data_IF_366167375138
#
_entry.id   IF_366167375138
#
_cell.length_a   1.000
_cell.length_b   1.000
_cell.length_c   1.000
_cell.angle_alpha   90.00
_cell.angle_beta   90.00
_cell.angle_gamma   90.00
#
_symmetry.space_group_name_H-M   'P 1'
#
loop_
_entity.id
_entity.type
_entity.pdbx_description
1 polymer ?
#
# COMPACT_ATOMS: atom_id res chain seq x y z
N UNK A 1 -59.65 -2.38 39.80
CA UNK A 1 -60.99 -2.56 38.60
C UNK A 1 -60.34 -2.82 37.02
N UNK A 2 -60.58 -4.05 36.45
CA UNK A 2 -60.26 -4.19 34.61
C UNK A 2 -59.09 -3.85 34.32
N UNK A 3 -58.44 -5.26 33.67
CA UNK A 3 -59.47 -6.23 32.45
C UNK A 3 -58.55 -6.66 32.13
N UNK A 4 -58.61 -8.09 32.15
CA UNK A 4 -57.37 -8.94 31.35
C UNK A 4 -57.14 -8.35 29.42
N UNK A 5 -55.81 -8.87 28.79
CA UNK A 5 -56.35 -9.64 27.79
C UNK A 5 -54.06 -10.00 27.79
N UNK A 6 -53.89 -11.11 27.79
CA UNK A 6 -54.28 -12.42 27.30
C UNK A 6 -53.81 -12.70 25.45
N UNK A 7 -52.62 -12.70 24.95
CA UNK A 7 -52.26 -13.71 24.07
C UNK A 7 -51.23 -14.17 23.82
N UNK A 8 -51.15 -15.36 23.38
CA UNK A 8 -50.12 -16.58 23.38
C UNK A 8 -48.70 -16.62 22.62
N UNK A 9 -47.77 -17.36 23.21
CA UNK A 9 -46.96 -17.40 22.49
C UNK A 9 -46.98 -18.08 21.60
N UNK A 10 -46.62 -17.67 20.08
CA UNK A 10 -46.48 -18.26 18.61
C UNK A 10 -45.53 -19.59 18.92
N UNK A 11 -46.10 -20.42 18.61
CA UNK A 11 -44.82 -21.39 17.98
C UNK A 11 -44.30 -21.38 16.77
N UNK A 12 -42.94 -21.37 16.86
CA UNK A 12 -43.17 -20.88 15.13
C UNK A 12 -42.01 -22.59 14.64
N UNK A 13 -43.23 -22.96 14.36
CA UNK A 13 -43.18 -24.32 13.36
C UNK A 13 -41.76 -24.56 12.78
N UNK A 14 -41.09 -25.66 13.20
CA UNK A 14 -40.03 -26.15 12.17
C UNK A 14 -40.56 -26.63 10.97
N UNK A 15 -40.15 -26.13 10.06
CA UNK A 15 -40.33 -26.57 8.79
C UNK A 15 -38.85 -27.65 8.95
N UNK A 16 -39.43 -28.66 8.63
CA UNK A 16 -38.59 -29.42 8.00
C UNK A 16 -38.80 -29.86 6.73
N UNK A 17 -38.14 -28.74 5.98
CA UNK A 17 -37.91 -28.83 4.63
C UNK A 17 -36.95 -30.38 4.21
N UNK A 18 -37.53 -31.43 3.71
CA UNK A 18 -37.79 -32.54 3.30
C UNK A 18 -36.05 -32.17 2.51
N UNK A 19 -35.15 -32.73 2.84
CA UNK A 19 -33.74 -32.76 1.72
C UNK A 19 -34.25 -33.67 0.53
N UNK A 20 -34.54 -32.60 -0.39
CA UNK A 20 -34.30 -33.00 -2.00
C UNK A 20 -32.91 -32.61 -2.12
N UNK A 21 -31.76 -33.89 -1.66
CA UNK A 21 -30.81 -33.77 -2.30
C UNK A 21 -30.79 -34.50 -3.89
N UNK A 22 -30.87 -32.88 -4.57
CA UNK A 22 -30.81 -32.94 -6.00
C UNK A 22 -28.86 -32.37 -5.93
N UNK A 23 -28.62 -33.75 -5.70
CA UNK A 23 -26.94 -33.97 -5.76
C UNK A 23 -26.43 -32.80 -7.13
N UNK A 24 -25.83 -31.88 -6.04
CA UNK A 24 -24.92 -31.35 -7.29
C UNK A 24 -23.96 -32.15 -8.06
N UNK A 25 -23.80 -31.36 -9.34
CA UNK A 25 -22.81 -32.01 -9.93
C UNK A 25 -21.16 -31.70 -9.71
N UNK A 26 -20.84 -32.72 -9.17
CA UNK A 26 -19.65 -32.33 -8.31
C UNK A 26 -18.83 -31.52 -9.21
N UNK A 27 -17.85 -30.94 -9.18
CA UNK A 27 -16.68 -29.95 -9.35
C UNK A 27 -15.83 -30.60 -9.50
N UNK A 28 -14.60 -30.56 -10.73
CA UNK A 28 -13.77 -31.34 -11.26
C UNK A 28 -11.95 -30.49 -11.27
N UNK A 29 -11.25 -30.88 -10.15
CA UNK A 29 -9.87 -30.79 -10.62
C UNK A 29 -9.33 -31.60 -11.33
N UNK A 30 -8.18 -30.56 -11.90
CA UNK A 30 -7.35 -31.11 -13.30
C UNK A 30 -6.13 -30.58 -12.69
N UNK A 31 -5.29 -31.21 -12.69
CA UNK A 31 -3.94 -31.16 -12.67
C UNK A 31 -2.82 -31.47 -13.52
N UNK A 32 -2.02 -29.98 -14.38
CA UNK A 32 -1.07 -30.54 -14.82
C UNK A 32 0.34 -31.50 -14.59
N UNK A 33 0.60 -32.55 -15.35
CA UNK A 33 2.01 -33.31 -15.11
C UNK A 33 3.22 -32.82 -15.54
N UNK A 34 2.78 -32.42 -17.21
CA UNK A 34 4.09 -31.52 -17.56
C UNK A 34 3.64 -30.12 -18.16
N UNK A 35 4.34 -29.77 -18.67
CA UNK A 35 4.63 -27.75 -18.68
C UNK A 35 5.51 -27.52 -17.46
N UNK A 36 5.67 -26.01 -17.95
CA UNK A 36 5.52 -24.79 -17.20
C UNK A 36 5.03 -24.57 -15.87
N UNK A 37 3.32 -25.19 -16.22
CA UNK A 37 2.85 -25.03 -15.25
C UNK A 37 2.66 -26.82 -14.51
N UNK A 38 3.70 -27.41 -14.63
CA UNK A 38 3.09 -28.63 -13.79
C UNK A 38 3.17 -28.48 -12.22
N UNK A 39 2.27 -29.31 -11.78
CA UNK A 39 1.88 -29.36 -10.03
C UNK A 39 0.63 -28.04 -10.19
N UNK A 40 0.52 -27.66 -11.07
CA UNK A 40 -0.73 -26.59 -10.82
C UNK A 40 -2.10 -27.39 -11.05
N UNK A 41 -3.13 -26.85 -10.07
CA UNK A 41 -4.62 -27.26 -9.94
C UNK A 41 -5.59 -26.52 -10.57
N UNK A 42 -6.51 -26.57 -11.36
CA UNK A 42 -7.39 -25.65 -11.89
C UNK A 42 -8.84 -26.19 -11.48
N UNK A 43 -9.64 -25.77 -11.19
CA UNK A 43 -11.04 -26.45 -10.69
C UNK A 43 -12.34 -25.82 -11.79
N UNK A 44 -12.37 -27.20 -12.09
CA UNK A 44 -13.53 -26.57 -13.47
C UNK A 44 -14.81 -27.14 -12.93
N UNK A 45 -16.22 -26.09 -13.22
CA UNK A 45 -17.58 -26.28 -13.05
C UNK A 45 -18.26 -27.35 -14.29
N UNK A 46 -19.51 -28.17 -13.76
CA UNK A 46 -19.92 -27.94 -14.87
C UNK A 46 -20.40 -27.78 -16.17
N UNK A 47 -20.24 -28.51 -17.00
CA UNK A 47 -19.96 -27.82 -18.40
C UNK A 47 -18.84 -28.01 -19.50
N UNK A 48 -18.62 -26.74 -20.07
CA UNK A 48 -17.69 -27.11 -20.98
C UNK A 48 -16.16 -26.45 -21.26
N UNK A 49 -15.17 -26.91 -20.69
CA UNK A 49 -14.03 -25.94 -20.54
C UNK A 49 -13.23 -26.04 -21.85
N UNK A 50 -12.42 -24.84 -21.96
CA UNK A 50 -11.42 -24.77 -23.37
C UNK A 50 -10.43 -24.67 -23.07
N UNK A 51 -8.85 -25.53 -23.46
CA UNK A 51 -8.20 -25.51 -23.21
C UNK A 51 -7.50 -25.57 -24.57
N UNK A 52 -5.95 -24.11 -24.29
CA UNK A 52 -5.43 -23.46 -25.38
C UNK A 52 -4.22 -24.19 -24.50
N UNK A 53 -3.41 -25.26 -25.77
CA UNK A 53 -2.15 -25.49 -25.39
C UNK A 53 -1.11 -25.33 -26.53
N UNK A 54 0.03 -24.44 -26.16
CA UNK A 54 1.07 -23.85 -27.46
C UNK A 54 2.22 -23.38 -26.68
N UNK A 55 3.03 -22.97 -27.30
CA UNK A 55 4.15 -22.23 -27.52
C UNK A 55 3.75 -20.94 -26.51
N UNK A 56 4.64 -20.05 -25.46
CA UNK A 56 4.36 -19.49 -25.25
C UNK A 56 3.85 -17.58 -25.60
N UNK A 57 5.04 -17.70 -27.00
CA UNK A 57 4.70 -16.95 -27.91
C UNK A 57 3.73 -16.92 -28.94
N UNK A 58 3.10 -17.75 -28.88
CA UNK A 58 1.81 -18.13 -29.90
C UNK A 58 0.77 -18.10 -29.17
N UNK A 59 0.63 -18.08 -27.70
CA UNK A 59 -0.18 -17.84 -26.86
C UNK A 59 -0.64 -16.30 -26.58
N UNK A 60 0.60 -15.23 -26.85
CA UNK A 60 0.79 -14.12 -26.88
C UNK A 60 0.81 -13.40 -27.71
N UNK A 61 0.95 -14.03 -29.12
CA UNK A 61 0.98 -12.94 -30.39
C UNK A 61 -0.13 -11.98 -30.31
N UNK A 62 -0.22 -10.75 -30.45
CA UNK A 62 -1.16 -10.25 -30.79
C UNK A 62 -1.59 -9.92 -31.84
N UNK A 63 -2.78 -10.56 -32.22
CA UNK A 63 -3.46 -10.73 -33.70
C UNK A 63 -4.95 -11.37 -33.15
N UNK A 64 -5.57 -10.09 -33.17
CA UNK A 64 -7.36 -10.17 -32.71
C UNK A 64 -8.20 -11.75 -32.86
N UNK A 65 -8.05 -12.18 -31.52
CA UNK A 65 -8.37 -14.00 -31.52
C UNK A 65 -10.27 -13.49 -31.03
N UNK A 66 -10.48 -14.79 -31.80
CA UNK A 66 -12.28 -15.03 -31.71
C UNK A 66 -12.60 -14.90 -30.90
N UNK A 67 -13.59 -14.26 -30.30
CA UNK A 67 -14.50 -14.30 -29.01
C UNK A 67 -14.34 -16.05 -28.81
N UNK A 68 -13.40 -16.06 -27.21
CA UNK A 68 -13.46 -17.21 -27.02
C UNK A 68 -14.35 -17.43 -25.55
N UNK A 69 -14.80 -18.52 -25.16
CA UNK A 69 -15.74 -18.37 -24.11
C UNK A 69 -15.14 -18.40 -22.72
N UNK A 70 -15.77 -17.64 -21.62
CA UNK A 70 -15.44 -16.91 -20.60
C UNK A 70 -14.57 -18.24 -19.69
N UNK A 71 -15.09 -19.86 -20.36
CA UNK A 71 -14.31 -20.72 -19.60
C UNK A 71 -13.17 -21.23 -20.55
N UNK A 72 -12.24 -20.52 -20.56
CA UNK A 72 -10.86 -20.67 -21.34
C UNK A 72 -9.89 -20.60 -21.05
N UNK A 73 -8.81 -22.20 -20.48
CA UNK A 73 -7.79 -21.90 -19.42
C UNK A 73 -6.42 -22.11 -21.21
N UNK A 74 -5.69 -21.10 -20.55
CA UNK A 74 -3.87 -21.39 -21.30
C UNK A 74 -2.92 -22.03 -20.49
N UNK A 75 -2.71 -23.03 -21.73
CA UNK A 75 -1.45 -23.91 -20.96
C UNK A 75 -0.53 -23.90 -21.69
N UNK A 76 0.67 -23.27 -21.13
CA UNK A 76 2.09 -23.07 -22.74
C UNK A 76 2.55 -24.29 -22.48
N UNK A 77 3.15 -24.77 -23.74
CA UNK A 77 4.07 -25.98 -23.73
C UNK A 77 4.62 -25.63 -24.87
N UNK A 78 6.09 -26.26 -24.80
CA UNK A 78 7.10 -25.35 -25.85
C UNK A 78 6.53 -26.62 -27.66
N UNK A 79 6.49 -27.37 -27.25
CA UNK A 79 6.26 -28.74 -28.46
C UNK A 79 4.84 -29.33 -28.30
N UNK A 80 4.37 -29.79 -29.63
CA UNK A 80 3.20 -30.88 -29.41
C UNK A 80 2.13 -30.45 -28.38
N UNK A 81 1.73 -29.35 -28.44
CA UNK A 81 0.36 -29.01 -27.51
C UNK A 81 -0.28 -28.83 -28.78
N UNK A 82 -1.19 -29.66 -28.13
CA UNK A 82 -3.20 -29.99 -28.86
C UNK A 82 -3.99 -29.20 -28.07
N UNK A 83 -5.06 -28.50 -28.82
CA UNK A 83 -6.35 -27.76 -28.13
C UNK A 83 -7.21 -28.56 -27.58
N UNK A 84 -8.09 -28.61 -26.68
CA UNK A 84 -9.15 -29.76 -26.37
C UNK A 84 -10.43 -28.84 -25.46
N UNK A 85 -11.40 -29.91 -25.06
CA UNK A 85 -12.09 -29.49 -24.62
C UNK A 85 -12.41 -30.69 -23.65
N UNK A 86 -12.65 -29.76 -22.08
CA UNK A 86 -13.36 -30.97 -21.27
C UNK A 86 -14.90 -30.71 -21.28
N UNK A 87 -15.54 -32.28 -21.63
CA UNK A 87 -16.96 -31.82 -21.05
C UNK A 87 -17.17 -32.44 -19.79
N UNK A 88 -18.09 -31.89 -19.29
CA UNK A 88 -18.70 -32.24 -17.48
C UNK A 88 -20.16 -32.50 -17.23
N UNK A 89 -20.24 -33.58 -17.81
CA UNK A 89 -21.74 -34.26 -17.39
C UNK A 89 -22.17 -35.07 -16.65
N UNK A 90 -23.51 -34.90 -15.80
CA UNK A 90 -23.77 -36.09 -15.26
C UNK A 90 -23.08 -37.21 -14.33
N UNK A 91 -21.74 -36.15 -14.27
CA UNK A 91 -20.45 -36.89 -13.16
C UNK A 91 -19.25 -37.91 -14.05
N UNK A 92 -19.85 -37.95 -15.55
CA UNK A 92 -19.00 -37.87 -16.21
C UNK A 92 -18.01 -37.14 -17.38
N UNK A 93 -16.96 -37.31 -17.18
CA UNK A 93 -15.39 -36.41 -17.77
C UNK A 93 -15.77 -37.00 -19.08
N UNK A 94 -15.60 -36.57 -20.48
CA UNK A 94 -15.13 -36.59 -21.32
C UNK A 94 -13.94 -35.36 -22.13
N UNK A 95 -13.36 -36.10 -23.07
CA UNK A 95 -12.55 -35.06 -23.66
C UNK A 95 -12.58 -34.73 -24.96
N UNK A 96 -12.94 -34.09 -25.79
CA UNK A 96 -12.98 -33.44 -27.04
C UNK A 96 -11.77 -32.98 -27.76
N UNK A 97 -10.85 -33.53 -28.14
CA UNK A 97 -9.45 -33.05 -29.10
C UNK A 97 -9.73 -32.41 -30.19
N UNK A 98 -9.19 -31.44 -30.36
CA UNK A 98 -9.76 -30.20 -31.51
C UNK A 98 -8.32 -30.38 -32.23
N UNK A 99 -8.73 -31.06 -33.33
CA UNK A 99 -7.83 -31.42 -34.70
C UNK A 99 -8.50 -31.87 -35.98
N UNK A 100 -8.24 -31.97 -37.11
CA UNK A 100 -8.53 -32.63 -37.84
C UNK A 100 -8.13 -33.77 -37.93
N UNK A 101 -9.01 -35.12 -37.85
CA UNK A 101 -10.29 -35.08 -37.71
C UNK A 101 -10.44 -34.54 -35.51
N UNK A 102 -11.31 -34.37 -35.02
CA UNK A 102 -12.20 -34.29 -33.71
C UNK A 102 -12.37 -35.49 -33.50
N UNK A 103 -11.47 -35.62 -32.13
CA UNK A 103 -11.51 -37.12 -31.61
C UNK A 103 -11.95 -36.88 -30.17
N UNK A 104 -13.16 -37.86 -29.71
CA UNK A 104 -13.62 -37.74 -28.44
C UNK A 104 -13.40 -38.89 -27.84
N UNK A 105 -13.13 -38.83 -26.41
CA UNK A 105 -12.78 -39.88 -25.39
C UNK A 105 -13.21 -39.53 -24.27
N UNK A 106 -13.47 -40.85 -23.34
CA UNK A 106 -14.13 -40.56 -21.94
C UNK A 106 -12.62 -40.51 -21.15
N UNK A 107 -12.60 -39.55 -19.97
CA UNK A 107 -11.54 -39.13 -19.39
C UNK A 107 -11.88 -39.61 -18.12
N UNK A 108 -10.69 -40.68 -17.74
CA UNK A 108 -11.09 -41.25 -16.48
C UNK A 108 -10.70 -40.53 -15.42
N UNK A 109 -10.97 -40.51 -13.84
CA UNK A 109 -10.62 -39.93 -12.98
C UNK A 109 -9.87 -40.39 -12.38
N UNK A 110 -8.37 -39.39 -12.06
CA UNK A 110 -7.15 -40.06 -11.06
C UNK A 110 -6.31 -40.85 -11.94
N UNK A 111 -6.32 -40.92 -13.24
CA UNK A 111 -6.00 -41.52 -14.46
C UNK A 111 -4.90 -40.30 -15.42
N UNK A 112 -3.95 -40.65 -15.12
CA UNK A 112 -2.79 -40.15 -16.03
C UNK A 112 -3.44 -39.92 -17.89
N UNK A 113 -3.80 -38.71 -18.35
CA UNK A 113 -4.23 -38.74 -19.42
C UNK A 113 -3.63 -37.74 -20.69
N UNK A 114 -3.03 -38.16 -21.62
CA UNK A 114 -1.84 -37.59 -22.41
C UNK A 114 -2.77 -36.84 -23.58
N UNK A 115 -3.15 -35.81 -23.88
CA UNK A 115 -3.63 -34.86 -25.00
C UNK A 115 -2.30 -34.38 -26.06
N UNK A 116 -2.20 -34.86 -27.11
CA UNK A 116 -1.13 -34.49 -27.62
C UNK A 116 0.52 -34.86 -26.55
N UNK A 117 1.53 -33.81 -26.83
CA UNK A 117 2.37 -33.94 -25.45
C UNK A 117 1.58 -33.73 -24.28
N UNK A 118 0.77 -33.05 -24.24
CA UNK A 118 0.42 -32.57 -22.24
C UNK A 118 -0.25 -33.72 -21.50
N UNK A 119 0.19 -33.47 -20.85
CA UNK A 119 0.01 -34.81 -19.67
C UNK A 119 -0.36 -34.07 -18.20
N UNK A 120 -2.10 -34.78 -18.24
CA UNK A 120 -2.63 -34.02 -17.03
C UNK A 120 -3.44 -35.22 -16.50
N UNK A 121 -3.85 -35.23 -15.23
CA UNK A 121 -5.12 -35.52 -14.63
C UNK A 121 -6.26 -34.69 -13.79
N UNK A 122 -7.20 -35.82 -13.54
CA UNK A 122 -8.26 -35.16 -13.18
C UNK A 122 -9.20 -36.07 -11.94
N UNK A 123 -9.71 -35.54 -11.10
CA UNK A 123 -10.34 -35.80 -9.79
C UNK A 123 -11.58 -35.26 -9.47
N UNK A 124 -12.58 -35.31 -8.68
CA UNK A 124 -13.95 -34.90 -8.41
C UNK A 124 -13.45 -33.99 -7.21
N UNK A 125 -13.62 -32.88 -6.72
CA UNK A 125 -13.01 -32.20 -6.39
C UNK A 125 -13.21 -32.83 -4.71
N UNK A 126 -14.01 -33.60 -4.18
CA UNK A 126 -14.39 -34.32 -2.82
C UNK A 126 -13.18 -35.91 -2.30
N UNK A 127 -12.76 -36.22 -3.62
CA UNK A 127 -12.15 -37.37 -3.46
C UNK A 127 -10.40 -36.70 -3.43
N UNK A 128 -9.64 -37.55 -2.56
CA UNK A 128 -8.13 -37.39 -3.03
C UNK A 128 -7.25 -38.24 -3.92
N UNK A 129 -6.33 -37.14 -4.53
CA UNK A 129 -5.91 -37.62 -5.51
C UNK A 129 -4.87 -39.28 -5.41
N UNK A 130 -4.93 -40.00 -6.16
CA UNK A 130 -3.89 -41.11 -6.13
C UNK A 130 -2.74 -41.38 -5.95
N UNK A 131 -1.90 -41.86 -4.84
CA UNK A 131 -0.19 -41.96 -4.76
C UNK A 131 0.16 -41.58 -6.16
N UNK A 132 -0.42 -42.74 -7.41
CA UNK A 132 0.43 -42.75 -8.60
C UNK A 132 0.35 -41.19 -9.36
N UNK A 133 -0.64 -41.06 -9.26
CA UNK A 133 -0.92 -39.60 -9.90
C UNK A 133 0.04 -38.71 -9.19
N UNK A 134 0.31 -38.65 -8.00
CA UNK A 134 1.64 -37.85 -7.47
C UNK A 134 3.22 -38.32 -7.76
N UNK A 135 3.62 -40.09 -7.76
CA UNK A 135 4.70 -40.24 -8.08
C UNK A 135 4.91 -40.64 -9.39
N UNK A 136 3.80 -40.29 -10.54
CA UNK A 136 4.43 -40.55 -11.66
C UNK A 136 5.64 -39.36 -12.36
N UNK A 137 6.40 -40.05 -13.06
CA UNK A 137 7.53 -39.29 -13.64
C UNK A 137 8.87 -38.38 -13.49
N UNK A 138 9.41 -39.03 -12.36
CA UNK A 138 11.05 -39.63 -12.88
C UNK A 138 11.04 -40.04 -14.34
N UNK A 139 12.03 -40.06 -15.11
CA UNK A 139 12.19 -40.23 -16.10
C UNK A 139 13.50 -41.27 -15.55
N UNK A 140 12.54 -42.68 -16.67
CA UNK A 140 13.09 -43.84 -16.26
C UNK A 140 14.03 -43.85 -17.50
N UNK A 141 15.97 -43.89 -17.05
CA UNK A 141 16.78 -43.96 -18.12
C UNK A 141 16.63 -44.90 -19.04
N UNK A 142 16.33 -45.43 -20.48
CA UNK A 142 16.48 -46.66 -21.31
C UNK A 142 17.62 -47.19 -20.64
N UNK A 143 17.28 -48.67 -20.26
CA UNK A 143 17.85 -49.72 -20.03
C UNK A 143 18.66 -50.68 -20.81
N UNK A 144 20.11 -50.51 -20.62
CA UNK A 144 20.85 -51.10 -21.85
C UNK A 144 21.29 -52.51 -21.45
N UNK A 145 21.35 -53.97 -22.09
CA UNK A 145 21.40 -54.97 -21.89
C UNK A 145 22.28 -55.41 -21.21
N UNK A 146 21.94 -56.82 -20.40
CA UNK A 146 23.16 -57.21 -19.04
C UNK A 146 23.80 -57.83 -19.75
N UNK A 147 24.98 -57.78 -19.00
CA UNK A 147 25.98 -58.64 -19.45
C UNK A 147 25.75 -59.70 -17.50
N UNK A 148 26.17 -60.74 -17.77
CA UNK A 148 26.71 -61.80 -16.71
C UNK A 148 27.51 -61.54 -16.03
N UNK A 149 27.37 -62.35 -14.84
CA UNK A 149 27.92 -62.83 -13.42
C UNK A 149 29.18 -62.35 -12.53
N UNK A 150 29.34 -62.54 -11.23
CA UNK A 150 30.25 -63.00 -9.92
C UNK A 150 30.70 -62.16 -9.64
N UNK A 151 30.80 -61.80 -8.22
CA UNK A 151 31.64 -61.69 -7.37
C UNK A 151 32.02 -60.74 -7.05
N UNK A 152 32.67 -60.51 -5.67
CA UNK A 152 31.97 -60.25 -4.15
C UNK A 152 32.56 -58.81 -3.62
N UNK A 153 31.84 -58.58 -2.45
CA UNK A 153 32.12 -57.20 -1.88
C UNK A 153 33.14 -56.72 -1.21
N UNK A 154 33.57 -55.56 -1.59
CA UNK A 154 34.84 -54.80 -0.95
C UNK A 154 34.13 -53.80 -0.07
N UNK A 155 34.52 -53.73 1.44
CA UNK A 155 33.70 -52.84 2.27
C UNK A 155 34.90 -51.39 2.13
N UNK A 156 34.16 -50.69 1.53
CA UNK A 156 34.89 -49.14 1.58
C UNK A 156 33.88 -48.03 2.39
N UNK A 157 34.70 -47.57 3.15
CA UNK A 157 34.69 -46.36 3.90
C UNK A 157 33.62 -45.24 3.53
N UNK A 158 32.63 -45.36 4.12
CA UNK A 158 31.60 -43.91 4.36
C UNK A 158 31.79 -42.90 5.32
N UNK A 159 32.31 -42.66 5.48
CA UNK A 159 33.31 -41.47 6.08
C UNK A 159 32.92 -39.62 6.12
N UNK A 160 33.46 -39.20 5.03
CA UNK A 160 33.48 -38.06 4.58
C UNK A 160 32.43 -37.55 3.78
N UNK A 161 31.54 -38.11 2.68
CA UNK A 161 30.66 -37.30 1.58
C UNK A 161 29.42 -37.06 2.86
N UNK A 162 29.22 -37.75 3.89
CA UNK A 162 27.79 -37.45 4.20
C UNK A 162 27.72 -36.15 4.76
N UNK A 163 28.73 -35.18 5.21
CA UNK A 163 28.97 -33.79 5.72
C UNK A 163 28.96 -33.33 4.65
N UNK A 164 29.30 -33.29 3.33
CA UNK A 164 29.37 -32.22 2.10
C UNK A 164 27.68 -32.34 1.89
N UNK A 165 27.07 -33.37 1.83
CA UNK A 165 25.79 -33.32 1.54
C UNK A 165 24.65 -32.79 2.42
N UNK A 166 24.75 -33.15 3.84
CA UNK A 166 23.84 -32.25 4.78
C UNK A 166 23.95 -30.88 4.71
N UNK A 167 25.69 -30.23 4.34
CA UNK A 167 26.15 -29.07 4.30
C UNK A 167 25.22 -28.30 3.01
N UNK A 168 25.05 -28.35 2.08
CA UNK A 168 24.81 -28.65 0.51
C UNK A 168 22.95 -28.41 1.23
N UNK A 169 22.50 -29.15 1.55
CA UNK A 169 21.26 -29.20 2.17
C UNK A 169 20.65 -27.67 2.84
N UNK A 170 21.79 -27.92 4.02
CA UNK A 170 21.34 -26.50 4.86
C UNK A 170 21.46 -25.00 4.12
N UNK A 171 22.52 -25.54 3.39
CA UNK A 171 23.04 -24.08 2.43
C UNK A 171 21.48 -23.72 1.49
N UNK A 172 21.17 -25.02 0.90
CA UNK A 172 20.24 -24.29 -0.07
C UNK A 172 18.43 -24.37 0.80
N UNK A 173 18.13 -24.97 1.86
CA UNK A 173 17.70 -24.59 2.95
C UNK A 173 17.36 -23.14 3.44
N UNK A 174 18.49 -22.52 3.96
CA UNK A 174 19.02 -21.45 4.63
C UNK A 174 18.54 -20.45 3.00
N UNK A 175 18.96 -21.15 2.05
CA UNK A 175 18.82 -20.10 0.35
C UNK A 175 16.94 -19.73 0.63
N UNK A 176 16.60 -20.63 0.49
CA UNK A 176 15.20 -20.71 0.27
C UNK A 176 14.25 -20.22 1.31
N UNK A 177 14.57 -20.27 2.35
CA UNK A 177 14.26 -19.21 3.45
C UNK A 177 14.53 -17.74 3.35
N UNK A 178 15.18 -17.29 2.94
CA UNK A 178 15.99 -15.73 2.66
C UNK A 178 15.49 -15.72 1.54
N UNK A 179 14.83 -16.03 0.47
CA UNK A 179 14.43 -15.87 -0.88
C UNK A 179 12.51 -15.99 -0.40
N UNK A 180 12.61 -16.43 0.39
CA UNK A 180 10.80 -16.64 1.09
C UNK A 180 11.26 -15.29 1.82
N UNK A 181 11.50 -14.78 2.62
CA UNK A 181 11.53 -13.76 3.18
C UNK A 181 12.32 -12.41 2.80
N UNK A 182 12.27 -12.04 1.14
CA UNK A 182 12.93 -11.38 0.88
C UNK A 182 12.30 -9.89 0.98
N UNK A 183 12.82 -9.08 1.71
CA UNK A 183 11.75 -7.36 1.85
C UNK A 183 11.01 -7.31 0.92
N UNK A 184 11.62 -7.64 -0.32
CA UNK A 184 10.57 -6.84 -1.57
C UNK A 184 9.44 -7.83 -1.78
N UNK A 185 9.29 -9.20 -1.61
CA UNK A 185 7.77 -9.85 -1.60
C UNK A 185 7.24 -9.45 -0.37
N UNK A 186 7.75 -9.11 1.00
CA UNK A 186 6.69 -8.85 1.54
C UNK A 186 6.19 -6.92 2.00
N UNK A 187 6.89 -5.93 0.91
CA UNK A 187 6.49 -4.52 0.27
C UNK A 187 5.68 -4.87 -0.86
N UNK A 188 5.52 -5.97 -1.32
CA UNK A 188 4.83 -6.19 -2.61
C UNK A 188 3.21 -6.85 -2.18
N UNK A 189 3.35 -7.73 -0.93
CA UNK A 189 2.26 -7.94 -0.49
C UNK A 189 1.40 -7.04 0.39
N UNK A 190 2.11 -5.70 1.23
CA UNK A 190 1.35 -4.75 1.62
C UNK A 190 0.83 -3.68 0.80
N UNK A 191 1.59 -3.64 -0.42
CA UNK A 191 1.54 -2.86 -1.56
C UNK A 191 -0.24 -3.20 -2.08
N UNK A 192 -0.06 -4.65 -2.16
CA UNK A 192 -1.05 -5.02 -2.65
C UNK A 192 -2.59 -5.33 -1.77
N UNK A 193 -1.93 -5.33 -0.36
CA UNK A 193 -3.35 -5.59 0.79
C UNK A 193 -3.54 -3.69 0.71
N UNK A 194 -3.23 -2.76 0.46
CA UNK A 194 -3.61 -0.99 0.31
C UNK A 194 -4.51 -0.72 -1.11
N UNK A 195 -3.99 -1.64 -1.55
CA UNK A 195 -4.99 -1.62 -2.68
C UNK A 195 -4.32 -0.43 -3.53
N UNK A 196 -3.35 -0.25 -3.88
CA UNK A 196 -2.37 0.97 -4.63
C UNK A 196 -1.45 0.77 -5.28
N UNK A 197 -1.36 1.45 -6.44
CA UNK A 197 -0.15 1.14 -7.63
C UNK A 197 1.18 1.85 -7.26
N UNK A 198 1.40 1.99 -5.83
CA UNK A 198 2.54 2.85 -5.19
C UNK A 198 2.47 4.39 -5.18
N UNK A 199 1.58 5.22 -5.49
CA UNK A 199 1.55 6.39 -5.19
C UNK A 199 0.80 7.33 -3.87
N UNK A 200 -0.30 6.68 -3.21
CA UNK A 200 -0.63 6.82 -2.37
C UNK A 200 -0.07 6.51 -0.97
N UNK A 201 0.71 5.32 -0.62
CA UNK A 201 1.44 4.84 0.22
C UNK A 201 2.56 4.44 -0.44
N UNK A 202 3.70 4.88 0.44
CA UNK A 202 5.38 4.64 0.26
C UNK A 202 5.45 3.62 1.15
N UNK A 203 5.86 2.06 1.06
CA UNK A 203 6.31 1.17 1.99
C UNK A 203 7.77 1.39 2.01
N UNK A 204 8.15 0.98 3.53
CA UNK A 204 9.73 1.05 3.78
C UNK A 204 9.52 -0.02 4.91
N UNK A 205 10.84 0.00 4.85
CA UNK A 205 11.92 -1.27 5.95
C UNK A 205 12.76 0.08 6.95
N UNK A 206 12.12 -0.06 8.03
CA UNK A 206 12.98 0.40 9.47
C UNK A 206 14.00 -0.58 10.07
N UNK A 207 15.10 0.39 10.53
CA UNK A 207 16.34 0.01 10.98
C UNK A 207 16.45 -1.08 11.78
N UNK A 208 15.07 -1.29 12.68
CA UNK A 208 14.71 -1.90 13.71
C UNK A 208 13.91 -3.09 13.84
N UNK A 209 13.69 -3.27 11.78
CA UNK A 209 13.18 -4.69 11.32
C UNK A 209 11.28 -4.36 11.41
N UNK A 210 11.17 -3.22 11.57
CA UNK A 210 9.72 -2.82 11.16
C UNK A 210 8.81 -2.41 10.30
N UNK A 211 7.94 -2.80 9.25
CA UNK A 211 7.35 -1.93 8.38
C UNK A 211 6.93 -0.52 8.59
N UNK A 212 6.98 0.22 7.93
CA UNK A 212 6.38 1.91 7.99
C UNK A 212 5.61 1.94 6.61
N UNK A 213 4.44 2.33 6.69
CA UNK A 213 3.46 2.88 5.72
C UNK A 213 3.69 4.19 6.34
N UNK A 214 3.97 5.09 4.53
CA UNK A 214 3.74 6.50 4.94
C UNK A 214 2.36 6.85 3.89
N UNK A 215 1.65 7.35 4.77
CA UNK A 215 0.53 7.67 4.44
C UNK A 215 0.44 9.38 4.01
N UNK A 216 0.10 9.74 2.61
CA UNK A 216 -0.30 11.39 1.86
C UNK A 216 -0.97 12.11 3.52
N UNK A 217 -2.17 11.40 3.90
CA UNK A 217 -3.12 12.14 4.67
C UNK A 217 -3.78 11.56 5.76
N UNK A 218 -4.06 11.92 6.40
CA UNK A 218 -5.06 11.41 7.56
C UNK A 218 -6.03 10.22 7.87
N UNK A 219 -6.78 10.77 5.92
CA UNK A 219 -7.50 9.96 5.11
C UNK A 219 -7.08 8.45 4.75
N UNK A 220 -5.77 8.64 3.92
CA UNK A 220 -5.22 7.65 3.80
C UNK A 220 -4.56 6.48 4.77
N UNK A 221 -3.99 7.43 5.81
CA UNK A 221 -3.23 6.81 7.40
C UNK A 221 -4.71 5.60 7.94
N UNK A 222 -5.77 6.32 8.15
CA UNK A 222 -7.36 5.91 8.30
C UNK A 222 -7.15 4.03 7.62
N UNK A 223 -7.10 4.61 5.92
CA UNK A 223 -7.25 3.71 5.10
C UNK A 223 -6.37 2.43 5.28
N UNK A 224 -5.14 2.80 5.24
CA UNK A 224 -3.87 1.79 5.38
C UNK A 224 -3.77 1.18 6.98
N UNK A 225 -4.22 1.49 7.90
CA UNK A 225 -4.80 1.19 8.97
C UNK A 225 -5.62 -0.23 9.39
N UNK A 226 -7.04 0.43 8.73
CA UNK A 226 -8.09 -0.06 8.45
C UNK A 226 -8.06 -1.87 7.86
N UNK A 227 -6.89 -1.29 6.38
CA UNK A 227 -6.45 -2.77 5.77
C UNK A 227 -5.50 -3.54 6.20
N UNK A 228 -4.62 -3.13 6.67
CA UNK A 228 -3.67 -3.91 8.36
C UNK A 228 -4.87 -5.06 9.16
N UNK A 229 -5.59 -4.50 9.37
CA UNK A 229 -6.83 -5.29 10.52
C UNK A 229 -7.70 -6.06 9.63
N UNK A 230 -7.77 -5.75 8.16
CA UNK A 230 -8.86 -6.98 7.66
C UNK A 230 -7.26 -8.24 7.21
N UNK A 231 -6.19 -7.28 6.60
CA UNK A 231 -5.29 -8.27 6.12
C UNK A 231 -5.04 -9.63 6.86
N UNK A 232 -4.10 -10.46 6.65
CA UNK A 232 -3.04 -11.90 7.67
C UNK A 232 -2.02 -11.00 7.23
N UNK A 233 -1.12 -9.97 7.55
CA UNK A 233 -0.54 -9.08 7.71
C UNK A 233 0.49 -9.74 8.96
N UNK A 234 1.84 -10.69 9.17
CA UNK A 234 2.40 -11.32 10.25
C UNK A 234 4.35 -10.53 10.88
N UNK A 235 4.04 -9.56 9.92
CA UNK A 235 5.49 -8.83 10.43
C UNK A 235 4.52 -7.32 11.33
N UNK A 236 5.65 -6.76 11.93
CA UNK A 236 5.23 -5.61 12.69
C UNK A 236 5.27 -4.28 11.65
N UNK A 237 3.69 -3.72 11.66
CA UNK A 237 4.13 -2.54 10.46
C UNK A 237 3.40 -1.36 11.32
N UNK A 238 3.94 -0.25 10.52
CA UNK A 238 3.46 1.16 11.59
C UNK A 238 3.18 2.01 10.72
N UNK A 239 1.64 2.47 10.66
CA UNK A 239 1.78 3.83 9.95
C UNK A 239 2.25 5.01 9.86
N UNK A 240 3.02 6.10 9.38
CA UNK A 240 2.99 6.67 9.77
C UNK A 240 2.34 8.15 8.56
N UNK A 241 1.34 8.89 9.68
CA UNK A 241 0.83 10.46 9.23
C UNK A 241 1.78 11.46 9.41
N UNK A 242 2.06 11.94 8.59
CA UNK A 242 3.01 13.47 8.79
C UNK A 242 2.41 14.32 9.31
N UNK A 243 1.51 14.82 10.26
CA UNK A 243 1.02 15.51 11.19
C UNK A 243 1.39 14.70 12.59
N UNK A 244 0.90 13.70 12.74
CA UNK A 244 1.32 13.11 13.51
C UNK A 244 2.74 13.35 14.02
N UNK A 245 3.58 12.52 13.23
CA UNK A 245 4.88 12.13 13.24
C UNK A 245 5.79 13.32 13.12
N UNK A 246 5.12 14.72 12.30
CA UNK A 246 5.83 15.91 12.76
C UNK A 246 5.84 16.50 14.55
N UNK A 247 4.70 16.07 15.23
CA UNK A 247 4.37 16.67 16.50
C UNK A 247 5.13 15.23 17.45
N UNK A 248 5.19 14.58 17.37
CA UNK A 248 6.37 13.51 17.86
C UNK A 248 7.94 13.68 17.31
N UNK A 249 7.75 14.68 16.61
CA UNK A 249 9.83 14.88 16.33
C UNK A 249 9.33 16.23 17.42
N UNK A 250 8.82 16.77 16.89
CA UNK A 250 9.02 18.36 17.61
C UNK A 250 8.43 18.23 18.95
N UNK A 251 8.17 17.63 19.33
CA UNK A 251 8.28 16.81 21.33
C UNK A 251 9.38 16.57 21.61
N UNK A 252 10.09 15.72 20.48
CA UNK A 252 11.34 15.13 20.76
C UNK A 252 12.36 15.99 20.81
N UNK A 253 12.31 16.96 19.90
CA UNK A 253 13.46 18.11 20.12
C UNK A 253 13.11 19.20 20.85
N UNK A 254 11.95 19.37 21.43
CA UNK A 254 11.71 20.68 22.52
C UNK A 254 12.01 19.93 24.04
N UNK A 255 11.84 18.35 24.58
CA UNK A 255 12.62 17.86 24.91
C UNK A 255 14.27 17.68 25.46
N UNK A 256 14.69 17.64 24.21
CA UNK A 256 16.18 17.16 24.31
C UNK A 256 17.16 18.56 23.87
N UNK A 257 16.48 19.46 23.01
CA UNK A 257 16.99 20.54 22.89
C UNK A 257 16.06 21.84 22.89
N UNK A 258 15.89 22.88 23.65
CA UNK A 258 14.61 23.18 24.01
C UNK A 258 15.08 24.54 22.90
N UNK A 259 16.83 25.06 23.08
CA UNK A 259 17.22 26.23 22.69
C UNK A 259 16.86 26.33 21.43
N UNK A 260 16.13 25.33 20.35
CA UNK A 260 16.94 24.80 19.13
C UNK A 260 15.64 25.63 18.29
N UNK A 261 15.80 26.54 17.41
CA UNK A 261 14.94 27.81 16.80
C UNK A 261 15.04 26.68 15.50
N UNK A 262 13.67 26.05 15.27
CA UNK A 262 13.58 25.35 13.97
C UNK A 262 12.10 25.98 13.19
N UNK A 263 12.13 25.65 12.07
CA UNK A 263 11.22 25.97 11.33
C UNK A 263 9.82 24.73 11.32
N UNK A 264 10.39 23.88 10.33
CA UNK A 264 9.91 22.57 10.37
C UNK A 264 10.58 21.38 9.81
N UNK A 265 9.87 19.84 10.08
CA UNK A 265 10.58 19.01 10.27
C UNK A 265 9.42 18.53 8.56
N UNK A 266 10.38 18.75 7.46
CA UNK A 266 9.54 18.25 6.02
C UNK A 266 9.64 16.91 5.92
N UNK A 267 8.50 16.32 5.40
CA UNK A 267 8.63 14.50 5.60
C UNK A 267 7.88 14.37 3.88
N UNK A 268 8.29 15.42 2.95
CA UNK A 268 8.03 14.83 1.38
C UNK A 268 8.55 13.84 1.49
N UNK A 269 9.39 13.47 1.49
CA UNK A 269 10.36 11.81 1.25
C UNK A 269 10.50 11.83 2.71
N UNK A 270 9.91 10.92 2.82
CA UNK A 270 9.83 10.21 4.75
C UNK A 270 11.37 9.41 5.08
N UNK A 271 12.12 8.85 3.93
CA UNK A 271 13.77 8.37 4.02
C UNK A 271 14.53 9.36 3.68
N UNK A 272 14.40 10.39 3.80
CA UNK A 272 15.38 11.74 3.36
C UNK A 272 14.61 12.94 4.11
N UNK A 273 14.13 12.95 5.18
CA UNK A 273 13.60 14.13 6.00
C UNK A 273 14.59 15.07 5.98
N UNK A 274 14.13 16.41 6.11
CA UNK A 274 14.45 17.94 6.06
C UNK A 274 14.64 18.40 7.54
N UNK A 275 15.01 18.80 7.98
CA UNK A 275 14.65 19.85 9.44
C UNK A 275 15.23 21.35 8.82
N UNK A 276 14.39 22.33 8.75
CA UNK A 276 14.77 23.43 8.59
C UNK A 276 15.07 23.76 9.37
N UNK A 277 16.71 24.66 10.14
CA UNK A 277 16.69 25.19 11.18
C UNK A 277 16.80 26.90 11.00
N UNK A 278 16.58 27.59 12.02
CA UNK A 278 17.23 29.13 11.54
C UNK A 278 18.50 29.25 11.60
N UNK A 279 19.26 30.28 10.96
CA UNK A 279 20.79 30.27 10.75
C UNK A 279 21.12 31.22 11.95
N UNK A 280 20.02 32.73 12.24
CA UNK A 280 20.06 33.24 12.79
C UNK A 280 19.93 33.18 13.92
N UNK A 281 18.89 32.65 14.81
CA UNK A 281 18.46 32.52 16.27
C UNK A 281 18.92 31.11 16.76
N UNK A 282 19.37 29.75 15.64
CA UNK A 282 20.48 28.62 16.26
C UNK A 282 21.31 28.56 15.39
N UNK A 283 22.54 29.04 15.23
CA UNK A 283 23.69 29.08 14.38
C UNK A 283 24.80 27.57 15.10
N UNK A 284 24.32 26.83 14.02
CA UNK A 284 24.90 25.49 14.19
C UNK A 284 25.74 25.00 13.55
N UNK A 285 27.30 24.56 13.90
CA UNK A 285 28.53 24.28 13.44
C UNK A 285 27.74 22.88 12.89
N UNK A 286 28.50 22.33 11.88
CA UNK A 286 28.64 21.38 11.09
C UNK A 286 28.83 19.99 11.88
N UNK A 287 29.78 19.63 13.01
CA UNK A 287 29.56 18.99 14.19
C UNK A 287 28.54 18.42 14.63
N UNK A 288 27.75 19.57 15.26
CA UNK A 288 26.37 19.80 15.99
C UNK A 288 25.21 19.52 15.21
N UNK A 289 25.32 19.58 13.53
CA UNK A 289 24.18 19.40 12.42
C UNK A 289 24.70 18.00 12.27
N UNK A 290 25.80 17.26 12.40
CA UNK A 290 25.99 16.24 12.18
C UNK A 290 25.38 15.02 13.30
N UNK A 291 25.34 15.53 14.53
CA UNK A 291 24.87 14.82 16.18
C UNK A 291 24.10 14.71 15.81
N UNK A 292 22.77 16.21 15.33
CA UNK A 292 21.68 16.11 15.49
C UNK A 292 20.80 15.35 14.36
N UNK A 293 21.83 15.33 13.11
CA UNK A 293 20.99 14.36 12.53
C UNK A 293 20.97 12.97 12.70
N UNK A 294 22.23 12.56 13.25
CA UNK A 294 22.34 11.18 13.97
C UNK A 294 21.34 10.73 14.73
N UNK A 295 20.91 11.56 16.25
CA UNK A 295 19.90 11.38 16.60
C UNK A 295 18.61 11.57 16.41
N UNK A 296 18.54 12.27 15.55
CA UNK A 296 16.76 12.42 14.53
C UNK A 296 17.11 10.88 13.90
N UNK A 297 17.90 10.81 12.97
CA UNK A 297 17.95 8.98 12.23
C UNK A 297 17.73 8.06 13.65
N UNK A 298 18.64 8.12 14.78
CA UNK A 298 17.76 7.16 15.38
C UNK A 298 16.30 7.32 15.95
N UNK A 299 15.90 8.25 16.10
CA UNK A 299 14.45 8.67 16.23
C UNK A 299 13.76 7.96 15.46
N UNK A 300 13.81 7.92 13.91
CA UNK A 300 13.35 7.65 12.66
C UNK A 300 13.85 6.81 11.87
N UNK A 301 13.34 5.21 12.62
CA UNK A 301 14.31 4.67 12.30
C UNK A 301 14.16 3.84 10.62
N UNK A 302 12.56 4.43 9.75
CA UNK A 302 12.49 4.40 8.77
C UNK A 302 13.43 5.30 7.85
N UNK A 303 14.36 6.26 8.35
CA UNK A 303 14.85 7.55 7.57
C UNK A 303 16.45 6.62 7.08
N UNK A 304 16.73 6.73 5.75
CA UNK A 304 17.71 6.64 5.15
C UNK A 304 19.29 7.86 6.04
N UNK A 305 18.81 9.40 6.04
CA UNK A 305 19.70 10.07 6.01
C UNK A 305 18.40 11.38 6.49
N UNK A 306 18.51 11.69 7.58
CA UNK A 306 17.93 13.27 7.92
C UNK A 306 19.29 14.24 7.69
N UNK A 307 18.80 15.51 6.63
CA UNK A 307 18.95 16.37 6.30
C UNK A 307 18.63 17.79 7.33
N UNK A 308 20.25 18.19 7.82
CA UNK A 308 19.34 19.99 8.24
C UNK A 308 20.00 20.73 7.63
N UNK A 309 18.87 21.88 7.74
CA UNK A 309 18.75 22.44 6.59
C UNK A 309 18.94 24.16 7.18
N UNK A 310 20.12 24.72 7.04
CA UNK A 310 20.09 26.37 7.32
C UNK A 310 18.98 27.19 6.54
N UNK A 311 18.53 28.14 7.69
CA UNK A 311 17.60 28.63 6.48
C UNK A 311 17.52 30.47 7.23
N UNK A 312 17.83 31.17 6.35
CA UNK A 312 17.68 32.18 6.84
C UNK A 312 16.22 32.99 7.19
N UNK A 313 16.26 33.45 8.26
CA UNK A 313 15.10 34.19 8.60
C UNK A 313 14.73 35.47 8.02
N UNK A 314 14.59 36.00 7.28
CA UNK A 314 14.62 37.41 6.76
C UNK A 314 14.09 36.84 5.72
N UNK A 315 14.41 35.76 5.19
CA UNK A 315 14.02 35.52 3.87
C UNK A 315 12.52 34.43 4.00
N UNK A 316 12.61 34.07 5.10
CA UNK A 316 10.96 33.53 5.63
C UNK A 316 9.95 34.99 6.10
N UNK A 317 10.77 35.65 6.62
CA UNK A 317 9.59 37.11 7.00
C UNK A 317 9.68 37.62 5.63
N UNK A 318 10.28 38.10 4.66
CA UNK A 318 10.27 38.84 3.18
C UNK A 318 8.83 37.88 2.77
N UNK A 319 9.01 36.89 2.21
CA UNK A 319 8.05 35.96 1.50
C UNK A 319 6.92 35.80 2.48
N UNK A 320 6.64 36.29 3.22
CA UNK A 320 5.40 36.48 3.94
C UNK A 320 5.09 37.42 3.69
N UNK A 321 5.74 38.66 3.73
CA UNK A 321 5.50 40.39 3.48
C UNK A 321 4.96 40.56 2.01
N UNK A 322 5.85 39.80 0.71
CA UNK A 322 5.66 40.08 -0.49
C UNK A 322 4.23 39.13 -1.10
N UNK A 323 4.07 38.19 -0.19
CA UNK A 323 3.00 37.42 -0.23
C UNK A 323 1.63 37.90 0.12
N UNK A 324 1.49 38.68 1.19
CA UNK A 324 0.26 39.22 1.67
C UNK A 324 -0.08 40.88 0.59
N UNK A 325 1.41 41.21 0.43
CA UNK A 325 1.44 42.58 -0.66
C UNK A 325 0.55 42.38 -1.59
N UNK A 326 1.05 41.40 -1.92
CA UNK A 326 0.71 40.43 -4.10
C UNK A 326 -0.71 40.41 -3.34
N UNK A 327 -1.30 39.71 -2.30
CA UNK A 327 -2.99 40.25 -2.37
C UNK A 327 -3.93 41.07 -1.65
N UNK A 328 -2.89 42.09 -1.85
CA UNK A 328 -3.43 43.84 -1.73
C UNK A 328 -4.57 43.48 -0.25
N UNK A 329 -3.70 43.08 0.61
CA UNK A 329 -4.14 43.01 1.80
C UNK A 329 -3.66 43.42 3.14
N UNK A 330 -4.68 44.71 3.93
CA UNK A 330 -4.05 45.40 4.49
C UNK A 330 -3.46 45.11 5.35
N UNK A 331 -1.90 45.36 5.95
CA UNK A 331 -1.14 44.42 6.65
C UNK A 331 -0.36 45.62 7.75
N UNK A 332 -0.05 45.00 8.49
CA UNK A 332 0.73 45.72 9.45
C UNK A 332 2.18 44.58 10.02
N UNK A 333 3.44 44.92 9.85
CA UNK A 333 4.39 43.96 10.39
C UNK A 333 4.93 44.67 11.66
N UNK A 334 4.76 43.57 13.15
CA UNK A 334 5.61 43.46 14.02
C UNK A 334 6.26 42.40 14.48
N UNK A 335 7.14 42.98 14.44
CA UNK A 335 8.87 41.94 14.65
C UNK A 335 8.79 42.04 16.50
N UNK A 336 9.07 40.90 16.62
CA UNK A 336 9.33 40.51 17.80
C UNK A 336 10.56 39.77 18.09
N UNK A 337 11.07 39.44 18.99
CA UNK A 337 12.83 39.06 19.19
C UNK A 337 13.07 37.93 18.09
N UNK A 338 12.15 36.92 18.65
CA UNK A 338 12.31 35.43 17.96
C UNK A 338 11.25 35.23 16.98
N UNK A 339 10.22 35.80 16.89
CA UNK A 339 9.12 35.71 15.58
C UNK A 339 8.88 37.32 14.88
N UNK A 340 8.28 36.96 14.03
CA UNK A 340 7.58 38.44 13.28
C UNK A 340 5.77 38.26 13.13
N UNK A 341 5.13 39.05 13.41
CA UNK A 341 3.61 38.92 13.55
C UNK A 341 3.54 39.58 12.31
N UNK A 342 2.61 39.38 11.65
CA UNK A 342 1.91 40.13 10.04
C UNK A 342 0.28 40.12 11.28
N UNK A 343 0.21 41.89 11.11
CA UNK A 343 -2.12 42.07 11.95
C UNK A 343 -2.33 42.58 10.81
N UNK A 344 -3.17 41.21 9.81
CA UNK A 344 -4.26 41.73 9.08
C UNK A 344 -5.02 42.45 9.54
N UNK A 345 -5.41 43.50 9.34
CA UNK A 345 -6.40 44.41 10.24
C UNK A 345 -7.50 44.91 9.13
N UNK A 346 -8.67 45.43 9.36
CA UNK A 346 -9.40 46.24 8.85
C UNK A 346 -10.88 46.02 8.51
N UNK A 347 -11.98 46.36 7.56
CA UNK A 347 -12.97 46.18 7.49
C UNK A 347 -12.76 45.29 5.93
N UNK A 348 -12.47 43.66 6.43
CA UNK A 348 -12.16 43.02 5.31
C UNK A 348 -13.41 42.43 4.72
N UNK A 349 -13.62 42.57 3.22
CA UNK A 349 -14.48 42.12 2.87
C UNK A 349 -14.27 40.29 2.22
N UNK A 350 -15.55 39.42 2.19
CA UNK A 350 -15.66 37.98 2.03
C UNK A 350 -14.47 37.64 1.09
N UNK A 351 -14.57 37.95 0.36
CA UNK A 351 -13.08 37.77 -0.95
C UNK A 351 -11.49 38.31 -0.46
N UNK A 352 -11.34 39.00 0.40
CA UNK A 352 -10.49 39.69 0.74
C UNK A 352 -10.13 38.45 2.57
N UNK A 353 -10.88 37.98 2.88
CA UNK A 353 -10.67 37.23 3.94
C UNK A 353 -10.35 35.12 3.41
N UNK A 354 -11.26 35.48 2.19
CA UNK A 354 -11.05 34.13 1.29
C UNK A 354 -9.21 34.10 1.35
N UNK A 355 -8.90 35.47 0.68
CA UNK A 355 -7.61 35.17 -0.09
C UNK A 355 -6.62 35.53 1.09
N UNK A 356 -6.48 35.36 2.31
CA UNK A 356 -6.14 35.89 3.36
C UNK A 356 -5.94 34.69 3.92
N UNK A 357 -6.90 33.82 3.66
CA UNK A 357 -6.69 32.28 4.35
C UNK A 357 -6.29 31.61 3.19
N UNK A 358 -6.77 31.35 2.50
CA UNK A 358 -5.57 30.76 1.49
C UNK A 358 -4.57 30.98 1.26
N UNK A 359 -3.73 32.09 0.94
CA UNK A 359 -2.52 32.03 1.67
C UNK A 359 -1.72 32.18 2.74
N UNK A 360 -2.42 32.18 4.34
CA UNK A 360 -1.85 31.49 5.61
C UNK A 360 -1.61 30.44 5.24
N UNK A 361 -2.83 29.81 4.71
CA UNK A 361 -2.49 27.53 5.15
C UNK A 361 -1.27 27.56 4.23
N UNK A 362 -1.26 28.25 2.63
CA UNK A 362 -0.50 27.83 1.98
C UNK A 362 0.99 28.49 2.50
N UNK A 363 1.51 29.25 3.33
CA UNK A 363 2.66 29.86 4.04
C UNK A 363 3.01 28.94 5.21
N UNK A 364 2.13 28.66 5.84
CA UNK A 364 2.28 27.40 6.82
C UNK A 364 2.19 25.99 6.56
N UNK A 365 1.68 25.59 5.45
CA UNK A 365 1.85 24.55 4.75
C UNK A 365 3.61 24.77 4.13
N UNK A 366 4.38 25.65 4.14
CA UNK A 366 5.50 25.67 3.52
C UNK A 366 6.33 25.85 5.04
N UNK A 367 6.13 26.99 5.35
CA UNK A 367 7.12 27.53 6.82
C UNK A 367 6.64 26.59 7.63
N UNK A 368 5.72 26.21 8.05
CA UNK A 368 5.32 26.52 9.19
C UNK A 368 4.24 27.68 10.18
N UNK A 369 3.98 27.23 11.67
CA UNK A 369 3.59 28.91 12.38
C UNK A 369 4.58 28.99 13.30
N UNK A 370 6.00 28.14 13.18
CA UNK A 370 6.79 29.10 14.70
C UNK A 370 7.52 30.54 14.91
N UNK A 371 7.81 30.64 13.11
CA UNK A 371 8.64 31.86 13.46
C UNK A 371 7.37 33.23 12.61
N UNK A 372 7.11 33.02 11.49
CA UNK A 372 6.29 33.80 11.30
C UNK A 372 4.87 33.59 11.17
N UNK A 373 3.90 34.53 12.11
CA UNK A 373 2.45 34.37 12.48
C UNK A 373 1.60 35.27 12.25
N UNK A 374 0.73 35.10 11.59
CA UNK A 374 -0.74 36.10 11.20
C UNK A 374 -1.98 36.05 12.02
N UNK A 375 -1.95 37.32 12.63
CA UNK A 375 -3.39 37.87 13.12
C UNK A 375 -4.44 38.45 12.34
N UNK A 376 -5.44 37.74 12.38
CA UNK A 376 -6.61 38.62 11.06
C UNK A 376 -7.58 38.59 11.86
N UNK A 377 -7.65 40.37 12.37
CA UNK A 377 -8.07 41.03 12.89
C UNK A 377 -9.72 41.86 12.33
N UNK A 378 -10.76 41.42 12.11
CA UNK A 378 -12.05 42.28 11.60
C UNK A 378 -11.84 43.45 12.94
N UNK A 379 -12.39 44.60 12.22
CA UNK A 379 -12.45 45.65 12.37
C UNK A 379 -13.70 46.41 12.08
N UNK A 380 -14.60 46.72 12.38
CA UNK A 380 -15.81 47.68 12.16
C UNK A 380 -14.95 49.07 11.32
N UNK A 381 -15.21 49.55 11.09
CA UNK A 381 -14.78 50.66 10.57
C UNK A 381 -15.48 51.94 11.03
N UNK A 382 -15.89 52.54 12.84
CA UNK A 382 -16.38 52.74 13.18
C UNK A 382 -16.52 54.61 12.77
N UNK A 383 -15.66 55.02 11.55
CA UNK A 383 -15.70 55.92 11.08
C UNK A 383 -16.53 56.13 9.64
N UNK A 384 -17.12 54.82 9.21
CA UNK A 384 -17.54 54.97 7.87
C UNK A 384 -19.02 55.60 7.73
N UNK A 385 -18.81 56.50 6.75
CA UNK A 385 -20.05 57.06 6.97
C UNK A 385 -20.09 58.59 7.82
N UNK A 386 -18.46 58.43 8.30
CA UNK A 386 -18.50 60.51 9.07
C UNK A 386 -17.56 61.03 8.70
N UNK A 387 -17.79 62.36 8.38
CA UNK A 387 -16.58 63.16 8.37
C UNK A 387 -15.85 63.69 8.79
N UNK A 388 -14.53 63.16 8.98
CA UNK A 388 -13.38 63.97 9.99
C UNK A 388 -12.56 64.66 9.29
N UNK A 389 -11.75 65.91 10.13
CA UNK A 389 -10.77 66.60 9.93
C UNK A 389 -9.48 66.12 10.75
N UNK A 390 -8.42 65.71 9.74
CA UNK A 390 -6.77 65.45 10.00
C UNK A 390 -6.80 66.73 11.10
N UNK A 391 -5.89 66.54 12.26
CA UNK A 391 -4.88 67.64 12.39
C UNK A 391 -5.28 67.74 14.38
N UNK A 392 -3.92 68.31 14.51
CA UNK A 392 -3.78 68.90 16.04
C UNK A 392 -4.65 69.08 16.91
N UNK A 393 -5.87 68.96 16.39
CA UNK A 393 -7.94 69.81 17.03
C UNK A 393 -8.45 68.87 15.88
N UNK A 394 -8.35 67.78 15.66
CA UNK A 394 -8.82 66.71 14.25
C UNK A 394 -10.32 66.78 15.28
N UNK A 395 -11.42 66.37 14.28
CA UNK A 395 -12.64 66.46 15.05
C UNK A 395 -13.69 65.17 14.07
N UNK A 396 -14.08 64.55 14.39
CA UNK A 396 -14.79 64.05 13.71
C UNK A 396 -16.67 64.06 13.78
N UNK A 397 -17.48 64.56 12.47
CA UNK A 397 -19.02 64.70 12.45
C UNK A 397 -19.61 63.29 12.49
N UNK A 398 -20.44 63.11 13.76
CA UNK A 398 -21.02 61.71 13.58
C UNK A 398 -22.33 62.08 13.47
N UNK A 399 -23.04 63.05 13.30
CA UNK A 399 -24.35 63.22 12.40
C UNK A 399 -24.58 64.75 12.39
N UNK A 400 -25.60 65.25 12.05
CA UNK A 400 -26.24 66.78 12.10
C UNK A 400 -26.28 67.96 13.25
N UNK A 401 -25.12 68.08 13.92
CA UNK A 401 -25.00 68.73 15.38
C UNK A 401 -24.17 67.80 16.42
N UNK A 402 -23.79 66.65 16.31
CA UNK A 402 -23.13 66.40 16.71
C UNK A 402 -21.38 66.17 16.36
N UNK A 403 -20.62 66.29 17.14
CA UNK A 403 -18.95 66.27 17.00
C UNK A 403 -18.43 65.11 17.89
N UNK A 404 -17.16 64.76 17.90
CA UNK A 404 -16.64 63.97 18.42
C UNK A 404 -15.46 64.26 18.41
N UNK A 405 -14.75 64.44 19.37
CA UNK A 405 -12.76 64.94 19.95
C UNK A 405 -12.00 63.83 20.26
N UNK A 406 -11.65 63.43 19.42
CA UNK A 406 -10.66 62.17 19.55
C UNK A 406 -9.62 62.25 20.11
N UNK A 407 -9.06 61.86 21.45
CA UNK A 407 -7.92 62.50 21.93
C UNK A 407 -6.68 61.90 20.52
N UNK A 408 -5.66 62.88 21.07
CA UNK A 408 -4.75 63.20 19.74
C UNK A 408 -3.48 61.69 20.22
N UNK A 409 -3.56 61.15 18.71
CA UNK A 409 -3.21 59.27 18.55
C UNK A 409 -1.23 60.06 18.64
#
# INVERSE_FOLDING_TARGET
>A
MAGFAGVHPIQKTINTVEDINTSGCDAVVVRLLNSPLRGCEFTLQPGKTLFLVGPEAALIADGLPPVLPADTLFVPLAEGGVNFEVLLENGASRLRILGEPVVECDAPFNQALTIGALRLAMRPQHLPWQPEVLSGFDIQPAEPPAPSAERPMARARYGAFGFAALLAIALLSAGMHWLWNSPQRQMAELSALLGDDGKRFQVMTGRDGVYYIAAADARDGVWARQSLLRGDFSEPVQVLEPVSEGARVSRWLADSRPELAFYRLLLDDPRQPQLWVSMQRSPLSDAEKQKLASQLGELMPYSDKVSIVPVDDELAAKQAEEGLSRQALPFTRNDQRDSVTFVIAGALDDGELQRARQFVDGYYRQWGARYVQFAVELKDDLLKGHSFQYGRQGYVKLSNGHWFFPQPI
#
